data_IF_382222376705
#
_entry.id   IF_382222376705
#
_cell.length_a   1.000
_cell.length_b   1.000
_cell.length_c   1.000
_cell.angle_alpha   90.00
_cell.angle_beta   90.00
_cell.angle_gamma   90.00
#
_symmetry.space_group_name_H-M   'P 1'
#
loop_
_entity.id
_entity.type
_entity.pdbx_description
1 polymer ?
#
# COMPACT_ATOMS: atom_id res chain seq x y z
N UNK A 1 -19.64 1.12 -6.28
CA UNK A 1 -18.61 1.17 -6.84
C UNK A 1 -17.93 0.28 -5.80
N UNK A 2 -17.46 -0.57 -5.58
CA UNK A 2 -16.84 -1.58 -4.06
C UNK A 2 -15.28 -0.61 -4.31
N UNK A 3 -14.72 0.16 -3.37
CA UNK A 3 -13.25 0.62 -3.14
C UNK A 3 -12.82 -0.65 -2.44
N UNK A 4 -11.73 -0.96 -2.62
CA UNK A 4 -10.91 -1.76 -2.58
C UNK A 4 -9.95 -1.01 -1.79
N UNK A 5 -9.07 -1.82 -0.41
CA UNK A 5 -8.22 -1.12 0.37
C UNK A 5 -7.14 -1.99 0.81
N UNK A 6 -5.76 -1.24 0.46
CA UNK A 6 -4.71 -2.30 0.70
C UNK A 6 -4.08 -2.04 2.42
N UNK A 7 -3.88 -2.81 3.50
CA UNK A 7 -2.71 -2.97 4.29
C UNK A 7 -1.64 -2.98 3.88
N UNK A 8 -0.81 -2.20 4.00
CA UNK A 8 0.90 -1.98 4.13
C UNK A 8 1.26 -1.81 5.88
N UNK A 9 1.77 -2.51 5.50
CA UNK A 9 2.71 -2.80 7.39
C UNK A 9 4.36 -2.77 7.08
N UNK A 10 4.63 -2.71 5.80
CA UNK A 10 5.94 -2.23 5.59
C UNK A 10 6.30 -0.51 5.39
N UNK A 11 7.49 -0.34 6.17
CA UNK A 11 7.88 0.66 5.58
C UNK A 11 8.69 1.21 4.50
N UNK A 12 9.60 -0.32 4.10
CA UNK A 12 10.23 0.07 2.67
C UNK A 12 9.05 -0.19 1.76
N UNK A 13 8.54 -1.10 1.42
CA UNK A 13 6.88 -0.69 0.61
C UNK A 13 5.94 0.27 0.70
N UNK A 14 5.77 0.74 1.58
CA UNK A 14 5.26 2.03 1.39
C UNK A 14 5.69 3.44 1.38
N UNK A 15 7.33 3.24 1.70
CA UNK A 15 8.60 4.56 0.54
C UNK A 15 8.35 4.47 -1.04
N UNK A 16 8.46 3.06 -1.11
CA UNK A 16 8.35 2.55 -2.59
C UNK A 16 7.24 3.29 -3.43
N UNK A 17 6.49 2.62 -2.90
CA UNK A 17 4.77 3.15 -3.89
C UNK A 17 4.93 5.15 -3.63
N UNK A 18 4.99 5.54 -2.46
CA UNK A 18 5.40 6.95 -2.56
C UNK A 18 6.44 7.17 -3.53
N UNK A 19 7.26 6.78 -3.87
CA UNK A 19 8.14 7.12 -4.92
C UNK A 19 7.66 6.78 -6.17
N UNK A 20 6.90 6.10 -6.19
CA UNK A 20 5.94 5.82 -7.88
C UNK A 20 4.73 7.05 -7.62
N UNK A 21 4.37 8.00 -6.49
CA UNK A 21 3.40 8.99 -6.60
C UNK A 21 2.56 8.12 -5.78
N UNK A 22 2.41 7.28 -5.23
CA UNK A 22 1.03 6.52 -4.71
C UNK A 22 1.33 6.70 -3.50
N UNK A 23 0.37 7.67 -3.14
CA UNK A 23 0.03 8.38 -2.02
C UNK A 23 -1.13 7.63 -0.87
N UNK A 24 -0.64 7.07 0.13
CA UNK A 24 -2.31 6.53 1.33
C UNK A 24 -2.86 7.28 1.72
N UNK A 25 -4.50 6.85 1.76
CA UNK A 25 -5.37 7.20 2.68
C UNK A 25 -5.09 7.71 3.95
N UNK A 26 -4.36 6.67 4.03
CA UNK A 26 -4.55 7.41 5.92
C UNK A 26 -3.78 6.10 6.88
N UNK A 27 -2.87 6.67 7.77
CA UNK A 27 -1.77 6.19 8.51
C UNK A 27 -2.43 6.08 9.59
N UNK A 28 -2.65 4.96 10.13
CA UNK A 28 -3.13 4.14 11.66
C UNK A 28 -2.36 3.21 12.45
N UNK A 29 -3.04 2.76 13.44
CA UNK A 29 -2.56 1.24 13.78
C UNK A 29 -3.78 0.22 13.53
N UNK A 30 -2.89 -0.80 13.31
CA UNK A 30 -3.79 -1.85 13.76
C UNK A 30 -4.57 -2.49 14.96
N UNK A 31 -5.58 -2.28 15.25
CA UNK A 31 -6.68 -2.61 16.51
C UNK A 31 -5.99 -3.86 17.10
N UNK A 32 -5.59 -4.80 16.77
CA UNK A 32 -5.50 -6.00 17.28
C UNK A 32 -3.65 -6.60 17.58
N UNK A 33 -2.72 -5.64 16.87
CA UNK A 33 -1.42 -5.73 17.12
C UNK A 33 -0.52 -4.62 17.46
N UNK A 34 -1.34 -3.18 17.34
CA UNK A 34 -0.53 -2.10 17.60
C UNK A 34 0.33 -1.85 16.09
N UNK A 35 0.50 -2.79 15.57
CA UNK A 35 1.34 -2.34 14.39
C UNK A 35 0.72 -1.19 13.57
N UNK A 36 1.35 -0.36 12.82
CA UNK A 36 1.63 0.84 12.50
C UNK A 36 1.01 0.61 10.85
N UNK A 37 0.55 1.10 10.18
CA UNK A 37 0.08 0.70 8.71
C UNK A 37 -0.70 1.48 7.43
N UNK A 38 -0.25 1.78 6.58
CA UNK A 38 -0.95 3.05 5.94
C UNK A 38 -1.89 2.06 4.95
N UNK A 39 -3.04 2.59 4.78
CA UNK A 39 -4.03 1.88 3.94
C UNK A 39 -3.69 2.63 2.55
N UNK A 40 -3.74 1.95 1.43
CA UNK A 40 -4.04 2.53 -0.13
C UNK A 40 -5.13 2.18 -0.87
N UNK A 41 -5.31 2.96 -1.33
CA UNK A 41 -6.87 2.66 -2.02
C UNK A 41 -6.39 2.12 -3.56
N UNK A 42 -6.78 1.04 -4.07
CA UNK A 42 -7.36 0.47 -5.21
C UNK A 42 -7.16 1.33 -6.11
N UNK A 43 -7.16 1.91 -7.05
CA UNK A 43 -7.16 2.83 -8.22
C UNK A 43 -7.96 1.87 -9.79
N UNK A 44 -9.11 2.41 -10.56
CA UNK A 44 -9.83 1.96 -11.77
C UNK A 44 -8.48 1.30 -12.50
N UNK A 45 -7.21 2.22 -12.16
CA UNK A 45 -6.34 2.14 -13.62
C UNK A 45 -5.19 0.86 -13.57
N UNK A 46 -5.29 0.47 -12.21
CA UNK A 46 -4.03 -0.94 -11.67
C UNK A 46 -2.70 -0.21 -11.46
N UNK A 47 -2.93 1.00 -11.06
CA UNK A 47 -1.33 1.66 -10.62
C UNK A 47 -0.75 0.61 -9.65
N UNK A 48 -1.91 0.91 -8.26
CA UNK A 48 -1.07 -0.02 -7.33
C UNK A 48 -0.70 -1.33 -7.80
N UNK A 49 -1.66 -2.12 -8.47
CA UNK A 49 -1.53 -3.34 -8.85
C UNK A 49 -0.40 -3.56 -9.10
N UNK A 50 0.44 -2.92 -10.30
CA UNK A 50 1.16 -3.10 -10.97
C UNK A 50 2.28 -3.02 -10.19
N UNK A 51 2.34 -1.79 -9.66
CA UNK A 51 3.29 -1.27 -8.24
C UNK A 51 3.75 -2.52 -7.32
N UNK A 52 2.91 -2.74 -7.05
CA UNK A 52 2.98 -3.72 -5.89
C UNK A 52 3.59 -5.28 -6.59
N UNK A 53 3.01 -6.07 -8.01
CA UNK A 53 3.61 -6.84 -8.25
C UNK A 53 5.37 -6.63 -8.33
N UNK A 54 5.65 -5.38 -9.17
CA UNK A 54 7.04 -4.67 -9.16
C UNK A 54 7.96 -4.91 -7.52
N UNK A 55 7.10 -4.80 -6.78
CA UNK A 55 7.78 -4.62 -5.59
C UNK A 55 8.16 -6.08 -5.27
N UNK A 56 7.18 -7.00 -5.50
CA UNK A 56 7.31 -8.50 -5.27
C UNK A 56 8.31 -9.04 -6.03
N UNK A 57 8.46 -8.68 -7.37
CA UNK A 57 9.43 -9.15 -8.02
C UNK A 57 11.12 -8.46 -7.46
N UNK A 58 11.16 -8.24 -6.98
CA UNK A 58 12.28 -6.92 -6.57
C UNK A 58 12.73 -7.09 -5.23
N UNK A 59 12.00 -8.14 -4.32
CA UNK A 59 11.91 -8.31 -3.18
C UNK A 59 10.98 -9.49 -3.36
N UNK A 60 11.68 -10.56 -3.34
CA UNK A 60 10.95 -12.15 -3.26
C UNK A 60 10.78 -12.46 -1.97
#
# INVERSE_FOLDING_TARGET
MHRKYYQCFSYKQKDFLKSKNIDYLIKCRHYETGKRMWIFIFDNDSVLSNALTEWSNTNP
#
